data_IF_756876425864
#
_entry.id   IF_756876425864
#
_cell.length_a   1.000
_cell.length_b   1.000
_cell.length_c   1.000
_cell.angle_alpha   90.00
_cell.angle_beta   90.00
_cell.angle_gamma   90.00
#
_symmetry.space_group_name_H-M   'P 1'
#
loop_
_entity.id
_entity.type
_entity.pdbx_description
1 polymer ?
#
# COMPACT_ATOMS: atom_id res chain seq x y z
N UNK A 1 -16.00 -2.36 -16.86
CA UNK A 1 -15.53 -2.37 -16.10
C UNK A 1 -16.09 -1.11 -15.19
N UNK A 2 -16.07 -0.63 -14.09
CA UNK A 2 -16.53 0.43 -13.70
C UNK A 2 -14.63 1.34 -13.69
N UNK A 3 -15.18 2.54 -14.10
CA UNK A 3 -14.26 3.45 -14.17
C UNK A 3 -13.17 3.51 -12.74
N UNK A 4 -13.59 3.31 -11.27
CA UNK A 4 -12.77 3.70 -10.45
C UNK A 4 -12.79 2.33 -9.82
N UNK A 5 -12.61 1.51 -10.58
CA UNK A 5 -12.01 -0.15 -10.42
C UNK A 5 -10.42 0.02 -10.40
N UNK A 6 -10.28 0.62 -11.83
CA UNK A 6 -8.68 0.94 -12.31
C UNK A 6 -8.52 2.20 -12.13
N UNK A 7 -9.03 3.20 -11.44
CA UNK A 7 -8.45 4.46 -10.62
C UNK A 7 -7.98 3.56 -9.12
N UNK A 8 -8.36 2.82 -8.64
CA UNK A 8 -8.04 2.68 -7.41
C UNK A 8 -6.87 1.47 -7.62
N UNK A 9 -6.69 0.67 -8.79
CA UNK A 9 -5.89 -0.27 -8.89
C UNK A 9 -4.24 0.74 -9.66
N UNK A 10 -4.76 1.95 -10.41
CA UNK A 10 -3.97 2.64 -10.42
C UNK A 10 -3.03 3.61 -9.27
N UNK A 11 -3.94 4.17 -8.28
CA UNK A 11 -3.33 4.44 -7.24
C UNK A 11 -2.16 3.75 -6.02
N UNK A 12 -2.79 2.40 -6.38
CA UNK A 12 -1.85 1.27 -5.83
C UNK A 12 -0.68 0.82 -6.29
N UNK A 13 -0.83 0.97 -7.28
CA UNK A 13 0.74 1.05 -8.35
C UNK A 13 1.31 2.36 -8.11
N UNK A 14 1.12 3.64 -8.20
CA UNK A 14 1.65 4.56 -7.33
C UNK A 14 1.99 4.22 -6.48
N UNK A 15 1.54 4.09 -5.16
CA UNK A 15 2.01 3.64 -3.56
C UNK A 15 3.08 2.93 -3.79
N UNK A 16 3.19 1.79 -4.64
CA UNK A 16 3.94 1.00 -4.44
C UNK A 16 5.31 1.09 -5.05
N UNK A 17 4.97 1.85 -6.43
CA UNK A 17 6.24 2.78 -6.80
C UNK A 17 7.12 3.79 -6.22
N UNK A 18 6.26 4.14 -5.62
CA UNK A 18 6.76 4.99 -4.69
C UNK A 18 7.57 4.66 -3.60
N UNK A 19 6.74 3.16 -2.63
CA UNK A 19 7.16 2.56 -1.18
C UNK A 19 8.35 2.15 -1.93
N UNK A 20 8.66 1.46 -2.89
CA UNK A 20 9.86 0.36 -3.98
C UNK A 20 11.24 1.69 -4.35
N UNK A 21 10.59 2.83 -4.68
CA UNK A 21 12.07 3.70 -5.24
C UNK A 21 12.59 4.50 -4.14
N UNK A 22 11.44 4.57 -2.81
CA UNK A 22 11.84 5.00 -1.60
C UNK A 22 12.93 4.06 -0.83
N UNK A 23 12.29 2.45 -0.86
CA UNK A 23 13.47 1.51 -0.14
C UNK A 23 14.18 1.37 -0.98
N UNK A 24 14.36 1.12 -2.23
CA UNK A 24 15.73 1.44 -3.28
C UNK A 24 16.91 2.37 -2.40
N UNK A 25 16.47 3.67 -2.51
CA UNK A 25 16.88 4.88 -2.01
C UNK A 25 17.19 4.66 -0.70
N UNK A 26 16.89 4.25 0.24
CA UNK A 26 16.87 4.05 1.99
C UNK A 26 18.17 3.09 2.18
N UNK A 27 17.81 1.78 0.96
CA UNK A 27 18.98 0.44 0.72
C UNK A 27 20.11 1.28 0.39
N UNK A 28 20.63 2.21 -0.64
CA UNK A 28 21.46 2.77 -0.92
C UNK A 28 22.35 4.20 -0.25
N UNK A 29 21.51 4.49 0.70
CA UNK A 29 22.28 5.72 1.60
C UNK A 29 22.05 5.67 2.69
N UNK A 30 21.32 4.89 3.58
CA UNK A 30 21.33 4.19 4.94
C UNK A 30 22.49 3.79 5.27
N UNK A 31 23.11 3.77 6.61
CA UNK A 31 23.97 2.72 7.15
C UNK A 31 24.11 1.63 7.25
N UNK A 32 24.46 0.72 6.76
CA UNK A 32 23.58 -0.82 7.08
C UNK A 32 23.42 -2.15 8.07
N UNK A 33 22.69 -1.36 9.17
CA UNK A 33 22.89 -2.02 10.32
C UNK A 33 21.56 -2.69 10.05
N UNK A 34 21.63 -4.34 10.54
CA UNK A 34 21.03 -5.29 10.18
C UNK A 34 19.24 -4.85 10.68
N UNK A 35 19.05 -4.50 11.25
CA UNK A 35 17.73 -3.63 11.73
C UNK A 35 16.74 -3.00 10.00
N UNK A 36 18.01 -2.21 10.12
CA UNK A 36 17.46 -0.61 8.90
C UNK A 36 17.37 -1.62 7.96
N UNK A 37 18.19 -2.44 7.57
CA UNK A 37 18.29 -3.34 6.26
C UNK A 37 16.75 -4.14 5.63
N UNK A 38 17.08 -4.70 7.32
CA UNK A 38 15.21 -5.88 7.10
C UNK A 38 14.59 -4.50 7.18
N UNK A 39 14.22 -3.86 7.53
CA UNK A 39 13.11 -2.52 7.23
C UNK A 39 12.72 -2.21 6.02
N UNK A 40 13.99 -2.04 5.91
CA UNK A 40 13.91 -1.55 3.92
C UNK A 40 13.70 -2.75 2.99
N UNK A 41 14.01 -3.73 3.11
CA UNK A 41 13.78 -4.94 2.70
C UNK A 41 11.93 -4.96 3.17
N UNK A 42 11.49 -5.54 3.63
CA UNK A 42 9.91 -5.22 4.10
C UNK A 42 9.45 -4.18 3.47
N UNK A 43 9.66 -2.96 3.13
CA UNK A 43 9.13 -1.67 2.89
C UNK A 43 9.24 -1.74 1.15
N UNK A 44 10.30 -2.49 0.46
CA UNK A 44 10.65 -2.76 -0.70
C UNK A 44 9.73 -4.14 -1.43
N UNK A 45 9.53 -5.26 -0.35
CA UNK A 45 8.49 -6.17 -0.87
C UNK A 45 7.07 -5.93 -0.74
N UNK A 46 6.81 -5.01 0.31
CA UNK A 46 5.00 -4.54 0.23
C UNK A 46 5.12 -3.54 -0.74
N UNK A 47 5.58 -2.95 -1.36
CA UNK A 47 5.73 -2.28 -2.15
C UNK A 47 5.88 -2.73 -3.44
N UNK A 48 6.70 -3.84 -3.77
CA UNK A 48 6.27 -4.64 -5.32
C UNK A 48 4.95 -5.74 -4.93
N UNK A 49 4.58 -5.74 -3.74
CA UNK A 49 3.49 -6.70 -3.88
C UNK A 49 2.08 -5.34 -4.15
N UNK A 50 1.92 -4.24 -3.46
CA UNK A 50 1.09 -3.18 -3.86
C UNK A 50 1.53 -2.53 -4.88
N UNK A 51 2.41 -2.86 -5.85
CA UNK A 51 2.89 -2.28 -7.39
C UNK A 51 1.58 -3.65 -8.53
N UNK A 52 2.31 -4.41 -7.88
CA UNK A 52 1.72 -5.77 -8.46
C UNK A 52 0.75 -6.37 -8.57
N UNK A 53 -0.12 -5.91 -7.30
CA UNK A 53 -1.72 -5.78 -7.10
C UNK A 53 -2.39 -4.68 -8.09
N UNK A 54 -2.15 -3.54 -8.02
CA UNK A 54 -2.70 -2.57 -8.26
C UNK A 54 -2.12 -2.53 -9.48
N UNK A 55 -1.20 -2.79 -10.35
CA UNK A 55 -1.14 -3.23 -11.94
C UNK A 55 -1.98 -4.48 -12.78
N UNK A 56 -2.08 -5.32 -12.13
CA UNK A 56 -3.29 -6.72 -12.20
C UNK A 56 -4.61 -5.82 -11.87
N UNK A 57 -4.82 -5.00 -11.41
CA UNK A 57 -6.35 -4.81 -11.28
C UNK A 57 -6.38 -3.53 -11.93
N UNK A 58 -5.63 -2.68 -12.54
CA UNK A 58 -5.59 -1.54 -13.05
C UNK A 58 -6.08 -2.21 -14.87
N UNK A 59 -4.94 -3.29 -15.00
CA UNK A 59 -5.48 -4.06 -16.56
C UNK A 59 -6.52 -5.03 -16.52
N UNK A 60 -7.17 -5.05 -14.72
CA UNK A 60 -8.32 -5.85 -15.14
C UNK A 60 -8.59 -7.43 -14.65
N UNK A 61 -7.33 -7.95 -14.21
CA UNK A 61 -7.45 -9.23 -13.78
C UNK A 61 -7.81 -9.53 -12.47
N UNK A 62 -8.36 -10.77 -11.86
CA UNK A 62 -9.19 -10.33 -11.26
C UNK A 62 -8.11 -10.89 -9.98
N UNK A 63 -7.30 -11.67 -10.12
CA UNK A 63 -6.61 -11.86 -9.26
C UNK A 63 -5.84 -10.66 -8.43
N UNK A 64 -5.39 -9.40 -9.21
CA UNK A 64 -4.96 -8.12 -8.30
C UNK A 64 -5.80 -7.40 -7.50
N UNK A 65 -7.17 -8.28 -7.18
CA UNK A 65 -8.19 -7.92 -5.89
C UNK A 65 -7.70 -8.41 -4.55
N UNK A 66 -6.90 -9.97 -4.90
CA UNK A 66 -7.02 -10.55 -3.83
C UNK A 66 -5.18 -9.76 -2.93
N UNK A 67 -4.47 -9.33 -3.85
CA UNK A 67 -2.93 -8.64 -3.64
C UNK A 67 -3.70 -7.13 -3.15
N UNK A 68 -4.45 -6.35 -3.74
CA UNK A 68 -5.10 -4.73 -3.39
C UNK A 68 -5.68 -5.09 -1.68
N UNK A 69 -6.33 -6.21 -1.48
CA UNK A 69 -6.97 -6.64 -0.04
C UNK A 69 -5.87 -7.12 1.30
N UNK A 70 -5.13 -8.15 0.47
CA UNK A 70 -3.88 -8.03 1.28
C UNK A 70 -3.13 -7.04 1.83
N UNK A 71 -2.55 -5.78 0.72
CA UNK A 71 -2.20 -4.65 0.63
C UNK A 71 -2.80 -3.57 1.68
N UNK A 72 -3.99 -3.71 2.08
CA UNK A 72 -4.92 -2.87 2.11
C UNK A 72 -4.99 -3.21 4.14
N UNK A 73 -5.15 -4.55 4.08
CA UNK A 73 -4.83 -4.89 5.16
C UNK A 73 -3.80 -4.80 6.03
N UNK A 74 -2.61 -4.85 5.54
CA UNK A 74 -1.46 -4.84 6.16
C UNK A 74 -0.93 -3.01 6.39
N UNK A 75 -1.47 -2.18 5.46
CA UNK A 75 -1.51 -1.10 5.61
C UNK A 75 -2.49 -0.22 6.66
N UNK A 76 -3.61 -0.89 6.70
CA UNK A 76 -4.46 -0.80 7.93
C UNK A 76 -3.57 -1.25 9.06
N UNK A 77 -2.68 -2.35 9.66
CA UNK A 77 -2.33 -2.80 10.69
C UNK A 77 -1.10 -1.90 10.60
N UNK A 78 -0.12 -1.60 9.85
CA UNK A 78 0.48 -0.55 9.77
C UNK A 78 0.28 0.97 10.49
N UNK A 79 -0.77 1.08 10.04
CA UNK A 79 -1.15 2.12 10.52
C UNK A 79 -2.16 2.36 12.01
N UNK A 80 -2.41 1.22 12.32
CA UNK A 80 -3.03 0.64 14.10
C UNK A 80 -1.87 0.93 14.88
N UNK A 81 -0.73 0.12 14.46
CA UNK A 81 0.56 0.41 15.23
C UNK A 81 1.04 1.19 15.46
N UNK A 82 1.09 2.63 14.63
CA UNK A 82 1.70 3.93 14.38
C UNK A 82 0.59 4.59 15.46
N UNK A 83 -0.49 4.29 14.94
CA UNK A 83 -1.47 5.27 16.36
C UNK A 83 -1.25 4.52 17.68
N UNK A 84 -1.32 3.05 18.05
CA UNK A 84 -0.91 2.68 19.31
C UNK A 84 0.26 2.82 19.99
N UNK A 85 1.58 3.53 18.99
CA UNK A 85 2.78 3.02 19.76
C UNK A 85 3.39 4.64 19.31
N UNK A 86 2.29 5.48 19.42
CA UNK A 86 2.61 7.01 19.43
C UNK A 86 3.56 7.89 18.29
N UNK A 87 3.12 7.22 17.40
CA UNK A 87 3.57 7.86 16.24
C UNK A 87 3.26 9.26 15.79
N UNK A 88 2.16 9.59 16.19
CA UNK A 88 1.27 10.77 16.44
C UNK A 88 2.79 12.34 16.92
N UNK A 89 3.16 11.46 18.15
CA UNK A 89 4.15 12.46 18.75
C UNK A 89 5.33 11.92 18.11
N UNK A 90 5.68 11.35 18.00
CA UNK A 90 7.73 11.16 17.27
C UNK A 90 7.48 11.45 15.51
N UNK A 91 6.24 11.51 14.98
CA UNK A 91 6.33 11.26 13.37
C UNK A 91 5.81 12.20 12.91
N UNK A 92 4.51 13.18 13.61
CA UNK A 92 3.71 13.59 12.89
C UNK A 92 4.06 14.18 11.31
N UNK A 93 4.79 14.46 11.03
CA UNK A 93 4.83 14.87 9.37
C UNK A 93 4.66 13.64 8.42
N UNK A 94 4.36 12.66 8.83
CA UNK A 94 3.92 11.02 8.16
C UNK A 94 2.24 11.35 7.90
N UNK A 95 1.83 12.57 8.68
CA UNK A 95 0.54 11.93 9.31
C UNK A 95 -0.23 11.90 7.94
N UNK A 96 -0.48 13.21 6.88
CA UNK A 96 -0.98 12.95 5.48
C UNK A 96 -0.63 11.84 4.80
N UNK A 97 0.07 10.85 4.86
CA UNK A 97 0.73 10.34 4.06
C UNK A 97 -0.14 9.30 4.82
N UNK A 98 -0.19 8.96 5.91
CA UNK A 98 -0.65 7.56 6.77
C UNK A 98 -2.43 7.71 6.40
N UNK A 99 -2.92 8.93 6.49
CA UNK A 99 -4.50 9.32 6.98
C UNK A 99 -4.74 8.79 5.10
N UNK A 100 -4.15 9.04 4.05
CA UNK A 100 -4.43 9.18 2.81
C UNK A 100 -4.32 7.19 2.95
N UNK A 101 -3.24 6.69 2.91
CA UNK A 101 -2.90 5.31 2.91
C UNK A 101 -4.14 4.24 3.30
N UNK A 102 -5.24 5.00 4.43
CA UNK A 102 -5.75 4.99 5.36
C UNK A 102 -7.33 4.91 4.40
N UNK A 103 -7.23 5.87 4.29
CA UNK A 103 -8.48 6.45 3.00
C UNK A 103 -8.51 5.30 1.77
N UNK A 104 -7.49 5.00 1.50
CA UNK A 104 -7.06 4.43 0.26
C UNK A 104 -7.58 3.15 0.50
N UNK A 105 -7.12 2.40 1.65
CA UNK A 105 -7.37 0.91 2.07
C UNK A 105 -8.70 0.42 2.20
N UNK A 106 -9.38 1.77 3.41
CA UNK A 106 -11.02 1.89 3.68
C UNK A 106 -11.60 2.09 2.18
N UNK A 107 -11.29 2.50 1.33
CA UNK A 107 -12.10 2.89 -0.02
C UNK A 107 -11.81 1.35 -0.90
N UNK A 108 -10.58 0.62 -0.70
CA UNK A 108 -10.36 -0.70 -1.69
C UNK A 108 -11.18 -1.93 -1.00
N UNK A 109 -11.21 -2.46 0.41
CA UNK A 109 -11.69 -2.91 1.36
C UNK A 109 -13.25 -3.12 1.09
N UNK A 110 -13.67 -1.67 1.32
CA UNK A 110 -15.34 -1.34 1.55
C UNK A 110 -16.01 -1.57 -0.53
N UNK A 111 -15.49 -1.16 -0.64
CA UNK A 111 -15.87 -0.76 -2.19
C UNK A 111 -15.18 -1.64 -3.61
N UNK A 112 -14.09 -2.06 -3.39
CA UNK A 112 -13.39 -3.23 -4.14
C UNK A 112 -14.80 -4.24 -4.33
N UNK A 113 -15.11 -4.84 -2.91
CA UNK A 113 -15.97 -6.37 -3.16
C UNK A 113 -17.53 -6.11 -4.43
N UNK A 114 -18.03 -4.94 -3.83
CA UNK A 114 -19.16 -4.54 -4.47
C UNK A 114 -18.83 -4.11 -5.93
N UNK A 115 -17.74 -3.85 -6.53
CA UNK A 115 -17.52 -3.52 -7.84
C UNK A 115 -17.60 -4.30 -8.89
N UNK A 116 -17.22 -5.95 -7.66
CA UNK A 116 -17.11 -7.44 -8.90
C UNK A 116 -18.43 -7.97 -8.80
N UNK A 117 -19.29 -7.73 -7.67
CA UNK A 117 -20.44 -8.69 -7.60
C UNK A 117 -21.39 -8.49 -9.16
N UNK A 118 -21.11 -6.97 -9.27
CA UNK A 118 -22.01 -7.12 -10.43
C UNK A 118 -21.47 -7.43 -12.18
N UNK A 119 -20.47 -8.22 -12.31
CA UNK A 119 -19.58 -8.47 -13.46
C UNK A 119 -19.63 -10.16 -13.52
N UNK A 120 -20.40 -10.66 -13.40
CA UNK A 120 -21.11 -12.19 -13.17
C UNK A 120 -22.45 -12.08 -13.72
#
# INVERSE_FOLDING_TARGET
>A
MKKGFRTAGFLWALVGLALSTWAIWGLAVQPHIKSTVISWLIALAYGFLSFGGGWLTACGRTLGRYFLAASSAIALAYALVYFLFGGLADAFAYLPGIMALLALSAYTLFFFPKLGAHAT
#
